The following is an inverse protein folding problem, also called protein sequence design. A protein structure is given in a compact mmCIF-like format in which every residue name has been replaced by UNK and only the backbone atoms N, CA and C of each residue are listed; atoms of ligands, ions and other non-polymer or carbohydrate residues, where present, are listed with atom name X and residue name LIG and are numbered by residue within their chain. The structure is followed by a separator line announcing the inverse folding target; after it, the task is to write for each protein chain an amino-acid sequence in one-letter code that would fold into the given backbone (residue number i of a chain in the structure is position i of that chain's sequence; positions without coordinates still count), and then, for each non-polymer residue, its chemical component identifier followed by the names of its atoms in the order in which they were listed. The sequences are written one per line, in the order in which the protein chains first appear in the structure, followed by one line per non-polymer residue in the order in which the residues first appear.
data_IF_926623311752
#
_entry.id   IF_926623311752
#
_cell.length_a   1.000
_cell.length_b   1.000
_cell.length_c   1.000
_cell.angle_alpha   90.00
_cell.angle_beta   90.00
_cell.angle_gamma   90.00
#
_symmetry.space_group_name_H-M   'P 1'
#
loop_
_entity.id
_entity.type
_entity.pdbx_description
1 polymer ?
#
# COMPACT_ATOMS: atom_id res chain seq x y z
N UNK A 1 -7.17 -28.41 7.46
CA UNK A 1 -7.72 -27.09 6.93
C UNK A 1 -8.48 -26.53 7.26
N UNK A 2 -9.32 -25.92 7.58
CA UNK A 2 -10.16 -25.25 8.19
C UNK A 2 -11.42 -24.73 7.05
N UNK A 3 -12.36 -25.58 6.71
CA UNK A 3 -13.43 -25.31 5.06
C UNK A 3 -14.29 -24.33 6.20
N UNK A 4 -14.47 -22.85 4.92
CA UNK A 4 -14.96 -21.47 5.23
C UNK A 4 -16.61 -22.22 5.17
N UNK A 5 -16.98 -21.44 6.30
CA UNK A 5 -18.41 -21.65 6.26
C UNK A 5 -19.17 -20.83 5.14
N UNK A 6 -20.17 -21.03 4.77
CA UNK A 6 -21.07 -19.49 3.67
C UNK A 6 -21.44 -18.53 4.40
N UNK A 7 -21.54 -18.55 6.23
CA UNK A 7 -21.82 -17.64 6.78
C UNK A 7 -20.35 -17.13 6.98
N UNK A 8 -19.16 -16.93 7.25
CA UNK A 8 -18.21 -16.32 7.16
C UNK A 8 -17.94 -15.61 5.96
N UNK A 9 -17.91 -16.49 4.81
CA UNK A 9 -18.20 -15.51 3.33
C UNK A 9 -18.84 -14.06 3.57
N UNK A 10 -20.32 -14.72 3.94
CA UNK A 10 -21.31 -13.32 3.92
C UNK A 10 -20.60 -12.27 5.01
N UNK A 11 -20.23 -12.58 5.96
CA UNK A 11 -19.48 -11.58 6.97
C UNK A 11 -18.10 -11.03 6.66
N UNK A 12 -17.27 -12.05 5.97
CA UNK A 12 -16.29 -11.28 5.19
C UNK A 12 -16.37 -10.20 4.11
N UNK A 13 -17.60 -10.43 3.10
CA UNK A 13 -18.00 -9.73 2.06
C UNK A 13 -19.15 -8.52 2.86
N UNK A 14 -19.55 -8.31 4.09
CA UNK A 14 -20.05 -7.73 4.52
C UNK A 14 -18.90 -6.48 5.28
N UNK A 15 -18.26 -6.82 5.71
CA UNK A 15 -16.92 -5.85 6.45
C UNK A 15 -16.22 -5.71 5.15
N UNK A 16 -16.10 -6.52 4.35
CA UNK A 16 -15.00 -5.51 3.11
C UNK A 16 -16.32 -4.50 2.24
N UNK A 17 -18.03 -4.73 2.40
CA UNK A 17 -18.58 -3.48 1.63
C UNK A 17 -18.60 -2.58 2.46
N UNK A 18 -18.71 -2.60 3.92
CA UNK A 18 -18.73 -1.41 4.62
C UNK A 18 -17.55 -0.53 5.06
N UNK A 19 -16.19 -1.09 4.48
CA UNK A 19 -15.32 -0.81 4.36
C UNK A 19 -14.91 0.17 3.52
N UNK A 20 -15.41 -0.44 1.89
CA UNK A 20 -15.28 0.53 1.01
C UNK A 20 -16.24 1.03 0.91
N UNK A 21 -17.39 1.10 1.62
CA UNK A 21 -18.34 2.37 1.55
C UNK A 21 -17.79 3.20 2.65
N UNK A 22 -17.05 3.14 3.62
CA UNK A 22 -15.98 4.32 4.11
C UNK A 22 -15.01 5.08 3.61
N UNK A 23 -14.48 4.13 2.77
CA UNK A 23 -13.21 4.48 1.64
C UNK A 23 -13.91 5.28 0.58
N UNK A 24 -14.82 5.59 0.32
CA UNK A 24 -15.83 6.24 -0.89
C UNK A 24 -16.02 7.27 -0.23
N UNK A 25 -16.93 7.44 1.21
CA UNK A 25 -16.95 8.58 2.10
C UNK A 25 -15.49 9.66 2.00
N UNK A 26 -14.55 8.98 2.68
CA UNK A 26 -13.20 9.23 3.06
C UNK A 26 -12.47 10.26 1.43
N UNK A 27 -12.84 9.36 0.64
CA UNK A 27 -12.35 9.28 -0.63
C UNK A 27 -12.71 10.37 -1.63
N UNK A 28 -14.82 11.20 -1.32
CA UNK A 28 -15.25 11.92 -1.61
C UNK A 28 -14.80 12.81 -0.64
N UNK A 29 -14.56 12.94 0.41
CA UNK A 29 -14.67 14.24 1.55
C UNK A 29 -13.14 14.96 1.21
N UNK A 30 -11.92 14.28 0.87
CA UNK A 30 -10.66 14.29 0.39
C UNK A 30 -10.55 15.22 -1.47
N UNK A 31 -11.34 14.23 -2.23
CA UNK A 31 -11.32 14.73 -3.43
C UNK A 31 -11.79 16.05 -3.77
N UNK A 32 -13.26 15.81 -2.95
CA UNK A 32 -14.27 17.02 -3.42
C UNK A 32 -13.57 18.22 -3.34
N UNK A 33 -12.49 18.99 -2.01
CA UNK A 33 -12.08 19.81 -1.80
C UNK A 33 -10.55 20.36 -2.64
N UNK A 34 -10.00 18.95 -2.63
CA UNK A 34 -8.94 19.27 -3.89
C UNK A 34 -9.71 19.40 -5.09
N UNK A 35 -10.30 19.16 -6.08
CA UNK A 35 -10.81 19.31 -7.45
C UNK A 35 -11.60 21.01 -6.91
N UNK A 36 -12.57 21.22 -6.03
CA UNK A 36 -13.05 22.51 -5.90
C UNK A 36 -11.92 23.29 -5.82
N UNK A 37 -10.85 22.98 -5.14
CA UNK A 37 -9.47 24.21 -5.00
C UNK A 37 -8.39 24.49 -6.33
N UNK A 38 -8.72 22.88 -7.05
CA UNK A 38 -8.38 22.82 -8.40
C UNK A 38 -8.90 23.83 -9.47
N UNK A 39 -10.26 23.56 -9.29
CA UNK A 39 -10.69 24.83 -10.49
C UNK A 39 -11.01 25.91 -10.25
N UNK A 40 -10.83 26.37 -8.70
CA UNK A 40 -10.83 27.67 -8.19
C UNK A 40 -9.17 28.53 -8.48
N UNK A 41 -8.22 28.31 -8.45
CA UNK A 41 -6.67 28.26 -8.37
C UNK A 41 -5.91 28.01 -9.59
N UNK A 42 -6.43 26.64 -10.26
CA UNK A 42 -5.68 26.64 -11.68
C UNK A 42 -6.36 26.74 -12.74
N UNK A 43 -6.22 27.38 -13.75
CA UNK A 43 -6.24 28.11 -14.77
C UNK A 43 -6.50 26.79 -16.00
N UNK A 44 -5.74 25.67 -16.32
CA UNK A 44 -5.34 24.47 -16.67
C UNK A 44 -7.00 23.72 -16.34
N UNK A 45 -6.44 23.68 -15.04
CA UNK A 45 -7.32 22.45 -14.51
C UNK A 45 -9.14 22.94 -14.89
N UNK A 46 -9.56 24.11 -15.08
CA UNK A 46 -10.45 25.36 -15.26
C UNK A 46 -10.97 24.70 -16.63
N UNK A 47 -9.84 24.93 -17.50
CA UNK A 47 -10.52 24.36 -19.35
C UNK A 47 -10.13 23.09 -19.51
N UNK A 48 -10.26 22.31 -18.44
CA UNK A 48 -10.11 21.07 -19.12
C UNK A 48 -11.83 20.54 -19.25
N UNK A 49 -12.21 19.63 -20.30
CA UNK A 49 -13.16 19.03 -20.36
C UNK A 49 -14.00 18.32 -19.68
N UNK A 50 -15.16 18.28 -19.53
CA UNK A 50 -16.07 17.66 -18.25
C UNK A 50 -15.96 16.14 -18.18
N UNK A 51 -15.25 15.21 -19.08
CA UNK A 51 -14.60 14.13 -18.88
C UNK A 51 -13.51 13.77 -18.05
N UNK A 52 -12.48 14.88 -18.54
CA UNK A 52 -10.93 14.95 -17.84
C UNK A 52 -11.46 15.21 -15.66
N UNK A 53 -12.16 16.35 -15.62
CA UNK A 53 -12.86 16.42 -14.49
C UNK A 53 -13.31 15.53 -13.56
N UNK A 54 -14.42 14.57 -14.30
CA UNK A 54 -14.74 13.06 -13.71
C UNK A 54 -13.92 12.10 -13.48
N UNK A 55 -12.62 12.09 -14.47
CA UNK A 55 -11.52 11.01 -14.01
C UNK A 55 -11.20 11.55 -13.35
N UNK A 56 -10.88 13.15 -12.61
CA UNK A 56 -10.07 13.38 -11.47
C UNK A 56 -10.73 12.98 -10.69
N UNK A 57 -11.85 13.02 -10.28
CA UNK A 57 -12.76 12.29 -9.02
C UNK A 57 -12.64 10.98 -9.29
N UNK A 58 -13.01 10.20 -9.88
CA UNK A 58 -12.98 8.65 -10.18
C UNK A 58 -11.48 8.22 -9.39
N UNK A 59 -10.40 9.04 -10.06
CA UNK A 59 -9.12 8.62 -9.56
C UNK A 59 -8.51 8.99 -8.27
N UNK A 60 -9.19 9.80 -7.84
CA UNK A 60 -9.35 9.58 -5.92
C UNK A 60 -10.30 8.69 -4.98
N UNK A 61 -11.92 8.55 -5.97
CA UNK A 61 -12.51 8.32 -4.86
C UNK A 61 -12.23 6.33 -4.66
N UNK A 62 -11.98 5.94 -5.85
CA UNK A 62 -11.98 4.46 -6.08
C UNK A 62 -10.94 4.08 -5.85
N UNK A 63 -9.41 4.36 -5.76
CA UNK A 63 -8.68 3.89 -4.81
C UNK A 63 -8.65 3.85 -3.53
N UNK A 64 -9.36 4.72 -3.30
CA UNK A 64 -9.96 5.12 -1.24
C UNK A 64 -10.66 3.66 -0.73
N UNK A 65 -11.36 3.45 -1.77
CA UNK A 65 -12.67 2.80 -1.85
C UNK A 65 -11.84 1.13 -1.09
N UNK A 66 -11.30 0.99 -3.03
CA UNK A 66 -10.67 -0.44 -2.74
C UNK A 66 -9.97 -0.33 -1.36
N UNK A 67 -8.65 0.74 -1.17
CA UNK A 67 -7.68 0.13 -0.01
C UNK A 67 -8.42 0.06 1.66
N UNK A 68 -9.33 0.95 0.99
CA UNK A 68 -10.53 0.68 2.80
C UNK A 68 -11.37 -0.48 2.69
N UNK A 69 -11.99 -1.21 1.19
CA UNK A 69 -12.41 -2.42 1.18
C UNK A 69 -11.28 -3.82 1.66
N UNK A 70 -9.95 -3.33 1.57
CA UNK A 70 -9.35 -4.57 1.43
C UNK A 70 -8.74 -5.02 2.54
N UNK A 71 -8.60 -3.29 3.55
CA UNK A 71 -7.93 -3.38 4.65
C UNK A 71 -9.16 -3.49 6.01
N UNK A 72 -10.58 -3.83 5.88
CA UNK A 72 -11.70 -4.19 6.45
C UNK A 72 -11.46 -5.41 6.30
N UNK A 73 -11.34 -6.19 4.92
CA UNK A 73 -11.43 -7.36 4.64
C UNK A 73 -10.00 -8.36 5.60
N UNK A 74 -9.32 -7.87 5.49
CA UNK A 74 -7.65 -8.40 6.21
C UNK A 74 -7.93 -7.78 7.70
N UNK A 75 -8.74 -6.91 8.23
CA UNK A 75 -8.99 -6.65 9.61
C UNK A 75 -9.92 -7.82 10.40
N UNK A 76 -11.14 -8.18 9.34
CA UNK A 76 -11.66 -9.23 9.93
C UNK A 76 -11.05 -10.85 9.63
N UNK A 77 -10.32 -10.74 8.58
CA UNK A 77 -9.66 -12.61 8.89
C UNK A 77 -8.57 -12.22 9.94
N UNK A 78 -7.94 -11.09 10.39
CA UNK A 78 -6.68 -11.43 11.87
C UNK A 78 -7.36 -11.24 13.12
N UNK A 79 -8.99 -11.11 12.62
CA UNK A 79 -9.75 -10.70 13.86
C UNK A 79 -10.51 -12.32 14.45
N UNK A 80 -10.09 -12.88 13.28
CA UNK A 80 -10.54 -14.29 13.38
C UNK A 80 -9.58 -15.42 13.95
N UNK A 81 -8.14 -15.42 13.67
CA UNK A 81 -7.04 -15.57 14.47
C UNK A 81 -6.74 -15.97 16.06
N UNK A 82 -7.60 -16.98 16.59
CA UNK A 82 -7.38 -17.36 17.50
C UNK A 82 -7.13 -17.78 18.79
N UNK A 83 -5.70 -18.62 18.69
CA UNK A 83 -4.79 -19.09 18.94
C UNK A 83 -3.41 -19.20 18.75
N UNK A 84 -3.16 -20.30 17.65
CA UNK A 84 -1.30 -20.01 17.65
C UNK A 84 -1.11 -19.21 16.69
N UNK A 85 -1.81 -18.61 15.88
CA UNK A 85 -1.11 -17.32 14.74
C UNK A 85 -1.58 -15.79 15.38
N UNK A 86 -1.93 -15.90 16.31
CA UNK A 86 -1.62 -14.62 16.65
C UNK A 86 -0.34 -14.41 17.84
N UNK A 87 0.29 -16.03 18.68
CA UNK A 87 1.00 -15.81 19.49
C UNK A 87 2.23 -15.61 18.43
N UNK A 88 2.49 -16.49 17.67
CA UNK A 88 3.32 -16.64 16.48
C UNK A 88 3.24 -15.11 16.16
N UNK A 89 3.01 -14.01 15.62
CA UNK A 89 3.09 -12.64 14.90
C UNK A 89 3.12 -11.67 15.94
N UNK A 90 2.90 -12.11 17.16
CA UNK A 90 3.23 -11.36 18.02
C UNK A 90 4.79 -11.89 18.68
N UNK A 91 4.84 -13.00 18.94
CA UNK A 91 6.67 -13.76 19.14
C UNK A 91 7.37 -13.01 17.48
N UNK A 92 6.94 -12.90 16.58
CA UNK A 92 7.79 -12.69 14.78
C UNK A 92 8.10 -10.73 15.62
N UNK A 93 6.72 -10.25 15.85
CA UNK A 93 7.27 -9.21 16.27
C UNK A 93 8.17 -8.35 17.18
N UNK A 94 8.22 -9.32 18.29
CA UNK A 94 9.03 -8.73 19.47
C UNK A 94 10.34 -9.27 18.77
N UNK A 95 11.00 -10.20 17.55
CA UNK A 95 12.37 -10.39 17.63
C UNK A 95 12.17 -9.63 16.04
N UNK A 96 11.45 -8.91 15.25
CA UNK A 96 11.91 -8.00 14.51
C UNK A 96 12.04 -6.66 14.71
N UNK A 97 11.38 -6.20 16.23
CA UNK A 97 11.68 -5.05 16.95
C UNK A 97 12.90 -5.39 17.67
N UNK A 98 13.39 -6.09 18.60
CA UNK A 98 14.73 -6.80 18.96
C UNK A 98 15.90 -6.98 17.80
N UNK A 99 15.35 -6.79 16.66
CA UNK A 99 16.31 -6.82 15.53
C UNK A 99 16.77 -5.51 15.03
N UNK A 100 15.24 -4.66 14.90
CA UNK A 100 15.20 -3.43 14.31
C UNK A 100 15.86 -2.72 15.93
N UNK A 101 15.97 -3.01 16.55
CA UNK A 101 16.92 -2.29 17.78
C UNK A 101 18.38 -2.66 18.20
N UNK A 102 18.53 -3.64 17.45
CA UNK A 102 20.03 -3.91 17.37
C UNK A 102 20.90 -3.37 15.77
N UNK A 103 20.33 -2.63 15.42
CA UNK A 103 20.66 -2.19 13.64
C UNK A 103 21.08 -0.54 14.13
N UNK A 104 22.09 -0.84 12.88
CA UNK A 104 23.04 0.71 13.13
C UNK A 104 22.29 1.93 12.62
N UNK A 105 21.67 3.08 12.35
CA UNK A 105 20.88 3.75 12.07
C UNK A 105 20.85 3.97 10.42
N UNK A 106 22.23 3.69 10.06
CA UNK A 106 22.33 3.67 8.67
C UNK A 106 21.32 2.15 8.05
N UNK A 107 21.74 1.16 8.71
CA UNK A 107 20.81 -0.06 8.42
C UNK A 107 19.35 0.10 8.78
N UNK A 108 18.89 0.74 9.86
CA UNK A 108 17.44 1.77 10.38
C UNK A 108 16.93 1.85 9.11
N UNK A 109 17.63 3.11 8.14
CA UNK A 109 17.02 3.75 7.11
C UNK A 109 17.06 2.60 6.13
N UNK A 110 17.73 1.49 5.78
CA UNK A 110 17.62 0.73 5.25
C UNK A 110 16.71 -0.12 4.58
N UNK A 111 16.46 -1.15 6.35
CA UNK A 111 15.42 -1.80 6.66
C UNK A 111 14.06 -0.95 6.54
N UNK A 112 14.06 0.24 6.21
CA UNK A 112 12.57 0.96 6.68
C UNK A 112 12.32 1.78 5.04
N UNK A 113 13.16 1.61 4.40
CA UNK A 113 13.11 1.54 2.87
C UNK A 113 12.71 0.37 2.19
N UNK A 114 13.25 -0.47 2.44
CA UNK A 114 12.73 -1.72 2.04
C UNK A 114 11.45 -2.46 2.30
N UNK A 115 10.97 -1.96 3.50
CA UNK A 115 9.71 -2.02 4.16
C UNK A 115 8.55 -1.28 3.28
N UNK A 116 8.90 0.01 3.41
CA UNK A 116 8.16 1.08 2.23
C UNK A 116 8.93 1.22 0.98
N UNK A 117 9.15 0.03 0.25
CA UNK A 117 9.57 0.11 -0.80
C UNK A 117 8.42 0.47 -1.91
N UNK A 118 7.52 0.21 -1.55
CA UNK A 118 6.30 0.53 -3.05
C UNK A 118 5.84 2.27 -2.75
N UNK A 119 6.05 2.35 -1.02
CA UNK A 119 5.18 3.48 -1.05
C UNK A 119 6.55 4.87 -1.38
N UNK A 120 8.08 4.54 -1.40
CA UNK A 120 8.99 5.31 -1.98
C UNK A 120 9.04 5.55 -3.63
N UNK A 121 8.94 4.04 -4.08
CA UNK A 121 8.91 4.34 -5.76
C UNK A 121 7.60 4.92 -6.02
N UNK A 122 6.26 5.10 -5.71
CA UNK A 122 4.93 5.53 -5.68
C UNK A 122 5.27 7.52 -4.88
N UNK A 123 5.82 7.50 -4.56
CA UNK A 123 6.25 8.77 -3.65
C UNK A 123 7.05 9.67 -4.68
N UNK A 124 8.11 8.72 -4.93
CA UNK A 124 9.23 9.25 -6.14
C UNK A 124 8.63 9.62 -7.58
N UNK A 125 7.79 8.96 -7.45
CA UNK A 125 7.04 9.34 -8.99
C UNK A 125 6.22 10.46 -9.08
N UNK A 126 5.36 10.30 -7.80
CA UNK A 126 4.62 11.45 -8.01
C UNK A 126 5.84 12.85 -7.38
N UNK A 127 6.82 12.53 -6.99
CA UNK A 127 7.33 13.93 -6.67
C UNK A 127 8.37 14.37 -7.77
N UNK A 128 8.84 12.86 -8.64
CA UNK A 128 9.37 13.52 -10.02
C UNK A 128 8.64 14.14 -10.97
N UNK A 129 7.59 13.66 -11.51
CA UNK A 129 6.51 14.67 -11.76
C UNK A 129 6.04 15.83 -12.08
N UNK A 130 5.59 16.13 -10.09
CA UNK A 130 5.40 17.42 -10.07
C UNK A 130 7.11 17.78 -10.14
N UNK A 131 8.50 17.49 -9.77
CA UNK A 131 9.37 18.12 -10.21
C UNK A 131 9.30 18.57 -11.78
N UNK A 132 9.26 17.72 -12.84
CA UNK A 132 10.15 18.15 -14.05
C UNK A 132 8.55 19.27 -15.04
N UNK A 133 7.04 18.75 -14.17
CA UNK A 133 6.27 19.65 -14.56
C UNK A 133 6.60 20.97 -13.70
N UNK A 134 7.09 21.11 -12.58
CA UNK A 134 7.35 22.35 -12.65
C UNK A 134 9.05 23.47 -13.34
N UNK A 135 9.65 22.59 -13.44
CA UNK A 135 10.86 23.20 -14.01
C UNK A 135 10.34 23.35 -15.86
N UNK A 136 9.62 22.56 -16.67
CA UNK A 136 8.60 22.75 -17.78
C UNK A 136 7.89 23.92 -17.51
N UNK A 137 6.88 24.11 -16.65
CA UNK A 137 5.97 25.11 -16.73
C UNK A 137 6.89 26.53 -16.59
N UNK A 138 7.58 26.47 -15.94
CA UNK A 138 8.40 27.56 -15.75
C UNK A 138 9.48 28.70 -17.08
N UNK A 139 9.45 27.94 -17.71
CA UNK A 139 10.32 28.14 -19.17
C UNK A 139 9.24 29.05 -19.92
N UNK A 140 10.10 30.78 -19.83
CA UNK A 140 9.06 31.49 -20.59
C UNK A 140 8.96 31.68 -21.92
N UNK A 141 10.14 30.52 -22.76
CA UNK A 141 10.32 30.42 -24.42
C UNK A 141 9.45 29.57 -24.88
N UNK A 142 8.69 28.59 -24.27
CA UNK A 142 8.17 27.54 -24.70
C UNK A 142 6.37 27.53 -24.84
N UNK A 143 6.18 27.37 -26.18
CA UNK A 143 4.21 27.58 -26.36
C UNK A 143 3.98 26.34 -25.16
N UNK A 144 2.46 26.71 -25.05
CA UNK A 144 2.00 25.61 -24.24
C UNK A 144 2.34 24.23 -25.09
N UNK A 145 1.30 24.03 -26.01
CA UNK A 145 1.56 22.93 -27.28
C UNK A 145 3.02 21.86 -27.09
N UNK A 146 4.67 22.61 -27.15
CA UNK A 146 5.40 22.46 -26.83
C UNK A 146 6.11 21.95 -25.47
N UNK A 147 5.58 22.68 -24.63
CA UNK A 147 5.39 22.55 -23.18
C UNK A 147 4.68 20.97 -23.27
N UNK A 148 3.74 20.43 -22.99
CA UNK A 148 2.86 19.20 -23.22
C UNK A 148 3.77 18.33 -24.01
N UNK A 149 4.25 18.61 -25.44
CA UNK A 149 5.02 17.45 -25.63
C UNK A 149 6.14 17.15 -24.56
N UNK A 150 7.04 18.12 -24.46
CA UNK A 150 8.17 17.57 -23.19
C UNK A 150 7.76 17.44 -22.12
N UNK A 151 6.48 17.40 -21.54
CA UNK A 151 5.87 17.07 -20.09
C UNK A 151 5.87 15.56 -20.48
N UNK A 152 5.27 14.78 -21.78
CA UNK A 152 4.94 13.85 -21.98
C UNK A 152 6.42 12.67 -22.30
N UNK A 153 7.08 13.37 -22.78
CA UNK A 153 8.41 12.72 -23.14
C UNK A 153 9.33 12.35 -21.49
N UNK A 154 9.29 13.57 -20.87
CA UNK A 154 9.99 13.27 -18.86
C UNK A 154 8.86 12.64 -18.79
N UNK A 155 7.39 12.49 -18.77
CA UNK A 155 6.90 11.51 -17.89
C UNK A 155 7.03 10.04 -18.65
N UNK A 156 7.05 9.45 -20.07
CA UNK A 156 7.93 8.22 -20.55
C UNK A 156 9.35 8.42 -19.77
N UNK A 157 9.84 8.91 -19.87
CA UNK A 157 11.39 8.26 -19.65
C UNK A 157 11.10 7.88 -17.88
N UNK A 158 10.86 9.01 -16.80
CA UNK A 158 10.23 8.50 -15.55
C UNK A 158 9.91 7.17 -15.16
N UNK A 159 8.88 7.27 -16.04
CA UNK A 159 8.27 6.08 -15.76
C UNK A 159 9.52 4.81 -15.94
N UNK A 160 10.06 4.88 -17.28
CA UNK A 160 11.19 3.99 -17.50
C UNK A 160 12.18 3.57 -15.93
N UNK A 161 12.44 4.58 -16.15
CA UNK A 161 13.67 4.81 -14.63
C UNK A 161 13.07 4.01 -13.21
N UNK A 162 11.61 4.61 -13.04
CA UNK A 162 10.96 4.42 -12.12
C UNK A 162 10.91 2.31 -12.02
N UNK A 163 10.67 2.09 -13.34
CA UNK A 163 10.56 0.29 -13.44
C UNK A 163 11.94 -0.55 -13.37
N UNK A 164 13.11 0.51 -13.84
CA UNK A 164 14.28 -0.43 -13.57
C UNK A 164 14.49 -0.19 -12.14
N UNK A 165 14.30 0.97 -11.27
CA UNK A 165 14.72 1.23 -9.93
C UNK A 165 13.83 0.36 -9.51
N UNK A 166 12.55 0.28 -8.99
CA UNK A 166 12.03 -0.99 -8.83
C UNK A 166 11.72 -2.10 -9.04
N UNK A 167 13.03 -2.59 -10.02
CA UNK A 167 13.16 -3.70 -10.45
C UNK A 167 14.80 -4.12 -9.73
N UNK A 168 15.45 -3.16 -9.30
CA UNK A 168 16.60 -3.32 -8.71
C UNK A 168 15.77 -3.55 -7.54
N UNK A 169 15.54 -2.62 -6.49
CA UNK A 169 14.99 -2.32 -5.79
C UNK A 169 14.52 -4.04 -4.82
N UNK A 170 14.02 -4.79 -6.04
CA UNK A 170 13.17 -6.40 -6.00
C UNK A 170 14.05 -7.34 -6.26
N UNK A 171 15.19 -7.24 -6.99
CA UNK A 171 16.65 -7.83 -7.41
C UNK A 171 17.42 -7.87 -5.96
N UNK A 172 17.66 -6.94 -4.97
CA UNK A 172 18.32 -6.63 -3.78
C UNK A 172 18.02 -7.61 -2.97
N UNK A 173 18.65 -8.84 -2.83
CA UNK A 173 18.33 -9.79 -1.52
C UNK A 173 18.09 -8.87 -0.65
N UNK A 174 17.15 -8.19 0.30
CA UNK A 174 17.15 -8.16 1.12
C UNK A 174 18.39 -9.17 2.25
N UNK A 175 19.27 -8.80 2.64
CA UNK A 175 20.39 -9.85 3.46
C UNK A 175 19.73 -10.51 4.73
N UNK A 176 18.84 -11.47 4.40
CA UNK A 176 18.20 -11.97 5.37
C UNK A 176 18.51 -13.17 4.06
N UNK A 177 19.12 -14.41 4.95
CA UNK A 177 18.30 -15.85 4.39
C UNK A 177 17.23 -15.71 5.99
N UNK A 178 16.23 -15.12 5.38
CA UNK A 178 14.72 -15.37 6.39
C UNK A 178 14.92 -16.66 6.36
N UNK A 179 15.37 -17.21 7.42
CA UNK A 179 15.79 -18.91 7.95
C UNK A 179 14.10 -19.37 7.22
N UNK A 180 14.60 -20.57 6.80
CA UNK A 180 13.11 -20.98 5.69
C UNK A 180 12.19 -21.61 6.84
N UNK A 181 11.13 -20.75 6.75
CA UNK A 181 9.73 -20.80 7.44
C UNK A 181 9.55 -22.21 7.96
N UNK A 182 9.70 -22.36 9.63
CA UNK A 182 9.45 -23.26 9.74
C UNK A 182 8.31 -23.07 11.32
N UNK A 183 7.50 -22.14 11.01
CA UNK A 183 6.68 -21.78 12.06
C UNK A 183 6.02 -23.16 12.25
N UNK A 184 5.39 -23.42 10.70
CA UNK A 184 4.34 -24.11 10.60
C UNK A 184 5.07 -25.59 11.68
N UNK A 185 6.18 -25.89 11.33
CA UNK A 185 6.78 -26.89 12.39
C UNK A 185 6.16 -26.85 14.13
N UNK A 186 6.55 -25.77 14.27
CA UNK A 186 6.73 -25.21 15.92
C UNK A 186 4.64 -25.00 16.20
N UNK A 187 4.39 -24.71 14.89
CA UNK A 187 2.63 -24.34 15.47
C UNK A 187 2.03 -26.08 15.48
N UNK A 188 2.27 -27.22 14.73
CA UNK A 188 2.14 -28.57 14.67
C UNK A 188 2.57 -28.85 16.04
N UNK A 189 3.72 -29.03 16.70
CA UNK A 189 4.82 -29.23 17.33
C UNK A 189 3.45 -28.79 19.25
N UNK A 190 2.74 -27.35 18.89
CA UNK A 190 2.31 -26.58 20.12
C UNK A 190 1.05 -27.50 19.96
N UNK A 191 0.21 -27.93 18.71
CA UNK A 191 -1.16 -28.14 19.06
C UNK A 191 -1.07 -29.77 19.29
N UNK A 192 -0.06 -30.46 18.95
CA UNK A 192 -0.23 -31.54 19.47
C UNK A 192 0.29 -31.72 21.10
N UNK A 193 0.86 -30.75 21.70
CA UNK A 193 1.02 -30.51 22.92
C UNK A 193 0.09 -30.32 23.65
N UNK A 194 -1.29 -29.24 23.43
CA UNK A 194 -2.32 -29.29 23.69
C UNK A 194 -3.14 -29.86 23.86
N UNK A 195 -3.36 -30.51 22.33
CA UNK A 195 -4.14 -32.08 22.03
C UNK A 195 -3.59 -33.01 23.13
N UNK A 196 -1.84 -33.46 23.66
CA UNK A 196 -1.80 -34.15 24.72
C UNK A 196 -2.09 -33.31 26.11
N UNK A 197 -2.22 -32.36 26.52
CA UNK A 197 -2.91 -31.89 27.93
C UNK A 197 -4.49 -32.33 27.88
N UNK A 198 -5.05 -31.51 26.84
CA UNK A 198 -6.41 -32.07 26.64
C UNK A 198 -7.01 -33.66 26.99
N UNK A 199 -6.16 -34.58 26.47
CA UNK A 199 -6.19 -36.14 26.59
C UNK A 199 -6.30 -36.29 28.02
N UNK A 200 -4.93 -36.04 28.98
CA UNK A 200 -4.80 -36.23 30.05
C UNK A 200 -5.69 -36.64 31.19
N UNK A 201 -6.53 -37.36 31.64
CA UNK A 201 -7.19 -37.56 32.52
C UNK A 201 -6.95 -36.89 33.21
N UNK A 202 -7.63 -36.10 34.17
CA UNK A 202 -7.90 -35.03 35.50
C UNK A 202 -7.19 -36.23 36.72
#
# INVERSE_FOLDING_TARGET
MKIVTAEEIRQHQRETLKGGAVGLGVGAAIGAPTLYAANRFFPAYRALPPSLKVFSAIAFVVPAAVIQAERAGLAFERAQWNDLGEHELERRAEFAKARWDSLGDTEKARDWASRHKFGIVGGGWVAGMAAASAIIMRDPLQTFPQKLVQARMWAQGWTIALVIGAAMVSRTPVRDHAPVDHSWRSMIAEAEEEQKMRAAPK
#
